data_IF_273041190457
#
_entry.id   IF_273041190457
#
_cell.length_a   1.000
_cell.length_b   1.000
_cell.length_c   1.000
_cell.angle_alpha   90.00
_cell.angle_beta   90.00
_cell.angle_gamma   90.00
#
_symmetry.space_group_name_H-M   'P 1'
#
loop_
_entity.id
_entity.type
_entity.pdbx_description
1 polymer ?
#
# COMPACT_ATOMS: atom_id res chain seq x y z
N UNK A 1 6.80 -8.24 -22.40
CA UNK A 1 7.30 -6.77 -23.09
C UNK A 1 6.02 -5.93 -24.13
N UNK A 2 4.93 -5.82 -22.92
CA UNK A 2 3.41 -5.33 -23.27
C UNK A 2 3.45 -4.16 -22.51
N UNK A 3 3.90 -3.57 -21.48
CA UNK A 3 3.75 -2.76 -20.26
C UNK A 3 3.56 -1.42 -20.83
N UNK A 4 4.58 -0.81 -21.73
CA UNK A 4 5.08 0.77 -22.40
C UNK A 4 3.93 0.90 -23.36
N UNK A 5 3.17 0.44 -24.17
CA UNK A 5 2.11 0.99 -25.01
C UNK A 5 1.04 1.23 -24.36
N UNK A 6 0.89 1.09 -23.07
CA UNK A 6 -0.90 1.43 -22.67
C UNK A 6 -0.54 2.95 -21.48
N UNK A 7 0.34 3.50 -21.39
CA UNK A 7 0.72 5.21 -21.16
C UNK A 7 -0.12 6.13 -21.90
N UNK A 8 -1.21 7.05 -21.28
CA UNK A 8 -1.68 7.86 -22.01
C UNK A 8 -0.55 8.97 -22.19
N UNK A 9 -0.64 10.16 -23.01
CA UNK A 9 0.24 11.02 -22.82
C UNK A 9 0.39 12.01 -21.47
N UNK A 10 -0.85 11.89 -21.04
CA UNK A 10 -0.91 12.68 -19.65
C UNK A 10 -0.30 12.00 -18.68
N UNK A 11 0.44 10.61 -19.01
CA UNK A 11 1.60 10.29 -17.59
C UNK A 11 2.95 10.30 -18.41
N UNK A 12 3.29 10.93 -19.34
CA UNK A 12 4.82 10.58 -19.50
C UNK A 12 5.23 11.95 -18.95
N UNK A 13 6.82 12.06 -18.21
CA UNK A 13 6.89 12.74 -17.75
C UNK A 13 6.61 12.77 -16.09
N UNK A 14 6.13 12.13 -15.72
CA UNK A 14 5.69 11.58 -14.49
C UNK A 14 6.38 10.10 -13.88
N UNK A 15 6.18 9.82 -12.76
CA UNK A 15 6.84 8.76 -11.55
C UNK A 15 6.47 7.69 -11.94
N UNK A 16 5.11 7.67 -12.93
CA UNK A 16 5.00 6.28 -13.06
C UNK A 16 5.54 6.05 -14.43
N UNK A 17 5.82 6.92 -15.16
CA UNK A 17 6.74 5.96 -16.47
C UNK A 17 7.98 5.52 -15.66
N UNK A 18 8.80 5.99 -14.74
CA UNK A 18 9.48 4.96 -14.22
C UNK A 18 9.09 3.27 -14.00
N UNK A 19 7.88 3.64 -12.81
CA UNK A 19 7.08 2.40 -12.52
C UNK A 19 7.01 1.37 -13.40
N UNK A 20 6.17 1.51 -14.74
CA UNK A 20 5.67 0.52 -15.26
C UNK A 20 7.20 -0.10 -16.07
N UNK A 21 8.03 0.39 -16.10
CA UNK A 21 9.46 -0.71 -16.03
C UNK A 21 9.39 -1.73 -15.65
N UNK A 22 8.58 -1.97 -14.78
CA UNK A 22 8.68 -3.15 -13.62
C UNK A 22 8.06 -4.40 -14.56
N UNK A 23 8.53 -5.50 -14.22
CA UNK A 23 7.36 -6.36 -14.88
C UNK A 23 6.27 -7.00 -14.27
N UNK A 24 4.82 -6.76 -14.81
CA UNK A 24 3.82 -6.31 -13.99
C UNK A 24 2.82 -8.25 -14.69
N UNK A 25 2.44 -8.38 -13.82
CA UNK A 25 1.23 -9.35 -14.21
C UNK A 25 0.04 -8.85 -14.49
N UNK A 26 -1.01 -9.73 -15.07
CA UNK A 26 -2.36 -9.53 -15.50
C UNK A 26 -3.00 -8.83 -14.80
N UNK A 27 -3.05 -9.23 -13.18
CA UNK A 27 -3.91 -8.56 -12.66
C UNK A 27 -3.43 -7.22 -12.21
N UNK A 28 -2.39 -6.72 -12.14
CA UNK A 28 -1.40 -5.39 -12.14
C UNK A 28 -1.53 -4.91 -13.30
N UNK A 29 -1.52 -5.18 -14.41
CA UNK A 29 -2.09 -4.67 -14.97
C UNK A 29 -3.20 -4.03 -15.43
N UNK A 30 -4.12 -4.49 -15.45
CA UNK A 30 -5.99 -4.44 -15.00
C UNK A 30 -5.99 -3.11 -14.41
N UNK A 31 -5.62 -3.30 -13.27
CA UNK A 31 -5.63 -1.85 -12.32
C UNK A 31 -4.77 -0.98 -12.81
N UNK A 32 -3.33 -0.79 -13.67
CA UNK A 32 -3.25 -0.03 -14.36
C UNK A 32 -3.60 0.75 -15.79
N UNK A 33 -4.69 -0.32 -15.82
CA UNK A 33 -5.30 0.11 -17.23
C UNK A 33 -6.69 1.20 -16.57
N UNK A 34 -7.00 0.39 -15.43
CA UNK A 34 -8.07 1.20 -14.78
C UNK A 34 -7.62 2.54 -14.44
N UNK A 35 -6.88 2.90 -13.44
CA UNK A 35 -5.98 4.26 -13.54
C UNK A 35 -5.52 5.16 -14.20
N UNK A 36 -5.38 4.33 -15.75
CA UNK A 36 -4.97 5.38 -16.82
C UNK A 36 -6.35 5.50 -17.42
N UNK A 37 -7.06 5.40 -17.07
CA UNK A 37 -8.46 5.23 -17.59
C UNK A 37 -9.26 6.36 -16.71
N UNK A 38 -9.00 6.42 -15.31
CA UNK A 38 -9.15 7.67 -14.58
C UNK A 38 -8.58 8.89 -14.82
N UNK A 39 -7.05 8.76 -14.73
CA UNK A 39 -6.28 9.58 -15.12
C UNK A 39 -5.72 10.54 -13.88
N UNK A 40 -5.10 11.19 -13.81
CA UNK A 40 -4.13 11.74 -12.36
C UNK A 40 -5.40 13.19 -12.00
N UNK A 41 -5.73 13.13 -11.11
CA UNK A 41 -6.42 14.53 -10.78
C UNK A 41 -5.91 15.79 -10.80
N UNK A 42 -6.06 16.47 -11.30
CA UNK A 42 -6.22 18.36 -11.44
C UNK A 42 -6.66 19.31 -10.54
N UNK A 43 -6.55 20.62 -10.39
CA UNK A 43 -7.27 21.40 -9.64
C UNK A 43 -8.97 21.68 -10.15
N UNK A 44 -9.42 20.93 -11.18
CA UNK A 44 -10.74 20.87 -11.09
C UNK A 44 -11.50 19.63 -10.25
N UNK A 45 -10.22 18.68 -10.40
CA UNK A 45 -11.14 17.67 -9.51
C UNK A 45 -11.38 17.88 -8.14
N UNK A 46 -12.99 17.86 -7.49
CA UNK A 46 -13.15 18.51 -6.46
C UNK A 46 -12.62 18.00 -5.08
N UNK A 47 -12.38 16.63 -4.70
CA UNK A 47 -11.30 16.29 -3.97
C UNK A 47 -9.80 16.81 -3.47
N UNK A 48 -9.54 17.48 -4.96
CA UNK A 48 -8.09 17.11 -4.80
C UNK A 48 -7.65 18.84 -5.44
N UNK A 49 -8.59 19.72 -5.14
CA UNK A 49 -8.81 21.02 -5.26
C UNK A 49 -7.48 22.11 -4.42
N UNK A 50 -7.75 21.74 -3.44
CA UNK A 50 -6.53 21.94 -2.31
C UNK A 50 -5.04 21.41 -2.41
N UNK A 51 -5.17 19.94 -2.78
CA UNK A 51 -3.90 19.41 -2.80
C UNK A 51 -3.19 19.72 -4.34
N UNK A 52 -1.81 20.43 -3.92
CA UNK A 52 -1.23 20.73 -5.72
C UNK A 52 -0.08 19.49 -5.49
N UNK A 53 -0.81 18.14 -6.03
CA UNK A 53 -0.25 16.55 -6.68
C UNK A 53 0.68 16.87 -7.70
N UNK A 54 0.48 17.78 -8.76
CA UNK A 54 1.68 18.28 -9.64
C UNK A 54 2.89 18.18 -9.26
N UNK A 55 3.26 18.50 -8.22
CA UNK A 55 4.52 18.84 -7.40
C UNK A 55 5.21 17.35 -7.02
N UNK A 56 4.49 16.69 -6.82
CA UNK A 56 4.97 15.48 -6.57
C UNK A 56 5.04 14.13 -8.01
N UNK A 57 3.74 14.24 -8.89
CA UNK A 57 3.56 13.62 -9.21
C UNK A 57 4.96 13.59 -10.74
N UNK A 58 5.61 14.95 -11.02
CA UNK A 58 6.32 15.22 -12.01
C UNK A 58 7.79 15.43 -11.38
N UNK A 59 7.86 14.64 -10.04
CA UNK A 59 9.37 14.25 -9.44
C UNK A 59 9.58 13.03 -9.75
N UNK A 60 11.11 12.57 -10.11
CA UNK A 60 11.57 11.78 -10.06
C UNK A 60 11.89 10.92 -8.86
N UNK A 61 11.41 9.36 -8.80
CA UNK A 61 11.84 9.19 -7.58
C UNK A 61 12.48 7.60 -8.02
N UNK A 62 13.64 6.98 -6.96
CA UNK A 62 13.92 5.93 -6.94
C UNK A 62 12.75 4.72 -6.45
N UNK A 63 12.88 3.38 -7.63
CA UNK A 63 12.70 2.16 -7.08
C UNK A 63 12.63 1.81 -5.60
N UNK A 64 11.49 1.60 -5.28
CA UNK A 64 11.44 1.02 -3.59
C UNK A 64 12.27 -0.45 -3.80
N UNK A 65 13.35 -0.40 -2.69
CA UNK A 65 14.20 -1.25 -2.48
C UNK A 65 13.76 -1.91 -0.89
N UNK A 66 13.34 -3.55 -0.39
CA UNK A 66 14.46 -3.93 1.01
C UNK A 66 15.41 -3.13 1.34
N UNK A 67 15.03 -2.66 2.39
CA UNK A 67 16.38 -2.50 3.62
C UNK A 67 16.02 -2.90 4.95
N UNK A 68 17.18 -2.65 5.89
CA UNK A 68 17.55 -2.74 6.91
C UNK A 68 16.37 -1.74 7.59
N UNK A 69 15.58 -2.34 9.35
CA UNK A 69 15.06 -1.34 10.00
C UNK A 69 16.16 -0.71 10.77
N UNK A 70 16.10 0.75 10.05
CA UNK A 70 16.57 1.84 11.12
C UNK A 70 16.21 1.78 12.41
N UNK A 71 17.30 2.47 13.26
CA UNK A 71 17.23 2.08 14.90
C UNK A 71 16.39 3.66 14.88
N UNK A 72 14.73 3.28 14.62
CA UNK A 72 14.02 4.51 15.12
C UNK A 72 13.31 3.91 16.18
N UNK A 73 12.88 4.93 17.60
CA UNK A 73 12.56 4.78 18.48
C UNK A 73 11.13 5.10 18.67
N UNK A 74 10.09 3.93 18.64
CA UNK A 74 9.04 4.29 18.91
C UNK A 74 8.18 5.08 19.91
N UNK A 75 7.30 5.78 19.70
CA UNK A 75 6.81 6.91 20.67
C UNK A 75 5.73 6.19 21.86
N UNK A 76 5.67 4.92 21.10
CA UNK A 76 4.64 3.94 22.35
C UNK A 76 5.27 2.71 22.85
N UNK A 77 5.17 2.61 23.74
CA UNK A 77 5.14 1.57 24.87
C UNK A 77 4.63 0.15 24.21
N UNK A 78 4.59 -0.51 23.69
CA UNK A 78 4.70 -1.59 23.45
C UNK A 78 5.41 -2.88 22.70
N UNK A 79 5.64 -4.56 22.97
CA UNK A 79 6.07 -5.30 22.35
C UNK A 79 5.28 -5.68 21.12
N UNK A 80 4.46 -5.48 20.66
CA UNK A 80 3.82 -6.02 19.23
C UNK A 80 3.80 -5.14 18.20
N UNK A 81 5.29 -4.98 17.51
CA UNK A 81 5.21 -4.12 16.36
C UNK A 81 5.15 -4.94 15.02
N UNK A 82 4.41 -4.30 13.90
CA UNK A 82 5.13 -4.53 11.99
C UNK A 82 5.40 -3.26 11.86
N UNK A 83 6.38 -3.94 10.96
CA UNK A 83 6.91 -2.53 10.32
C UNK A 83 6.84 -2.36 8.58
N UNK A 84 6.56 -1.77 8.17
CA UNK A 84 6.72 -1.81 7.06
C UNK A 84 7.47 -0.98 6.55
N UNK A 85 8.23 -0.72 5.50
CA UNK A 85 9.17 0.43 4.84
C UNK A 85 9.32 -0.08 3.05
N UNK A 86 8.85 1.50 3.04
CA UNK A 86 9.35 1.19 1.74
C UNK A 86 8.25 0.61 0.65
N UNK A 87 7.05 -0.04 1.34
CA UNK A 87 6.43 -1.08 0.89
C UNK A 87 6.36 -2.38 1.26
N UNK A 88 7.45 -2.72 2.21
CA UNK A 88 8.01 -3.76 2.25
C UNK A 88 7.89 -4.15 3.99
N UNK A 89 7.43 -5.95 3.82
CA UNK A 89 7.27 -6.23 5.27
C UNK A 89 9.03 -6.63 6.13
N UNK A 90 9.35 -5.44 6.80
CA UNK A 90 10.93 -5.93 7.27
C UNK A 90 10.66 -6.43 8.75
N UNK A 91 10.22 -6.36 9.61
CA UNK A 91 9.56 -6.94 10.69
C UNK A 91 8.55 -6.90 11.28
N UNK A 92 8.07 -8.11 12.10
CA UNK A 92 7.11 -9.00 12.60
C UNK A 92 7.26 -9.21 13.92
N UNK A 93 6.93 -8.47 15.24
CA UNK A 93 7.40 -9.02 16.48
C UNK A 93 6.18 -8.95 17.34
N UNK A 94 5.08 -9.47 16.55
CA UNK A 94 3.84 -9.19 17.39
C UNK A 94 3.86 -10.88 17.60
N UNK A 95 3.71 -11.28 18.98
CA UNK A 95 3.32 -12.92 19.59
C UNK A 95 1.97 -13.06 20.29
N UNK A 96 1.16 -12.19 19.80
CA UNK A 96 -0.32 -12.17 20.13
C UNK A 96 -0.54 -13.50 19.00
N UNK A 97 -1.11 -14.88 19.91
CA UNK A 97 -1.61 -16.41 19.48
C UNK A 97 -2.50 -15.97 17.86
N UNK A 98 -3.73 -14.89 18.69
CA UNK A 98 -4.43 -15.65 17.98
C UNK A 98 -4.42 -14.06 16.42
N UNK A 99 -3.52 -13.67 16.55
CA UNK A 99 -2.93 -12.99 15.38
C UNK A 99 -2.29 -13.17 14.10
N UNK A 100 -2.76 -13.44 13.20
CA UNK A 100 -1.63 -14.05 12.05
C UNK A 100 -1.28 -12.77 11.04
N UNK A 101 -0.31 -12.72 10.66
CA UNK A 101 0.51 -11.67 9.84
C UNK A 101 1.03 -12.47 8.83
N UNK A 102 0.47 -12.18 7.58
CA UNK A 102 1.17 -13.00 6.28
C UNK A 102 1.25 -11.93 5.31
N UNK A 103 1.96 -11.85 4.21
CA UNK A 103 2.81 -11.28 3.16
C UNK A 103 1.75 -12.45 2.07
N UNK A 104 0.40 -11.74 1.22
CA UNK A 104 0.23 -12.25 0.46
C UNK A 104 0.84 -11.93 -1.07
N UNK A 105 0.77 -13.13 -2.03
CA UNK A 105 1.03 -12.49 -3.57
C UNK A 105 -0.37 -12.13 -4.37
N UNK A 106 -0.27 -11.84 -5.26
CA UNK A 106 -1.52 -11.52 -5.65
C UNK A 106 -2.74 -12.28 -6.30
N UNK A 107 -2.13 -13.80 -5.99
CA UNK A 107 -3.29 -14.86 -6.30
C UNK A 107 -4.20 -15.08 -5.07
N UNK A 108 -3.46 -14.86 -4.18
CA UNK A 108 -4.10 -15.32 -2.53
C UNK A 108 -5.10 -13.95 -2.15
N UNK A 109 -4.72 -12.87 -3.03
CA UNK A 109 -5.44 -11.44 -2.53
C UNK A 109 -7.24 -11.87 -2.46
N UNK A 110 -7.49 -12.70 -3.41
CA UNK A 110 -9.01 -12.92 -3.51
C UNK A 110 -9.77 -12.30 -3.68
N UNK A 111 -11.37 -12.40 -4.03
CA UNK A 111 -12.60 -11.43 -4.59
C UNK A 111 -12.61 -10.64 -3.62
N UNK A 112 -12.68 -10.34 -1.98
CA UNK A 112 -12.94 -9.85 -1.24
C UNK A 112 -12.06 -8.73 -1.39
N UNK A 113 -10.66 -8.79 -1.51
CA UNK A 113 -9.50 -7.88 -1.01
C UNK A 113 -10.16 -6.65 -2.47
N UNK A 114 -10.30 -7.67 -3.69
CA UNK A 114 -10.29 -6.59 -4.51
C UNK A 114 -11.15 -5.17 -4.32
N UNK A 115 -12.74 -6.21 -4.39
CA UNK A 115 -14.23 -5.67 -4.07
C UNK A 115 -14.03 -4.32 -2.84
N UNK A 116 -13.19 -4.04 -2.51
CA UNK A 116 -13.08 -2.65 -1.78
C UNK A 116 -12.52 -1.41 -2.37
N UNK A 117 -12.33 -1.96 -3.50
CA UNK A 117 -11.36 -1.04 -4.24
C UNK A 117 -12.17 -0.32 -5.76
N UNK A 118 -12.71 -1.67 -6.06
CA UNK A 118 -13.17 -2.06 -7.89
C UNK A 118 -13.90 -0.86 -8.14
N UNK A 119 -14.82 -0.50 -6.95
CA UNK A 119 -15.76 1.47 -7.65
C UNK A 119 -15.10 2.61 -7.16
N UNK A 120 -14.05 2.19 -6.81
CA UNK A 120 -13.36 3.86 -6.07
C UNK A 120 -13.08 4.43 -7.39
N UNK A 121 -13.86 5.86 -7.83
CA UNK A 121 -13.40 6.84 -8.64
C UNK A 121 -11.80 7.80 -8.27
N UNK A 122 -11.30 7.23 -7.46
CA UNK A 122 -10.11 7.71 -7.41
C UNK A 122 -9.12 6.60 -7.59
N UNK A 123 -7.72 7.46 -8.71
CA UNK A 123 -6.70 6.93 -9.52
C UNK A 123 -5.77 5.87 -8.15
N UNK A 124 -5.60 6.62 -7.30
CA UNK A 124 -4.40 6.12 -6.28
C UNK A 124 -4.85 5.14 -5.72
N UNK A 125 -5.61 4.47 -5.35
CA UNK A 125 -6.06 3.33 -5.24
C UNK A 125 -5.55 2.11 -5.98
N UNK A 126 -6.10 2.45 -7.49
CA UNK A 126 -5.81 1.52 -8.72
C UNK A 126 -3.74 1.47 -8.61
N UNK A 127 -3.56 2.51 -8.47
CA UNK A 127 -2.17 2.61 -8.49
C UNK A 127 -1.49 1.97 -7.28
N UNK A 128 -2.00 1.86 -6.33
CA UNK A 128 -1.89 1.58 -4.77
C UNK A 128 -1.33 -0.12 -5.24
N UNK A 129 -2.71 -0.49 -6.54
CA UNK A 129 -3.37 -2.30 -6.49
C UNK A 129 -2.15 -2.54 -7.49
N UNK A 130 -1.24 -1.21 -8.17
CA UNK A 130 -0.59 -1.71 -9.91
C UNK A 130 0.85 -1.82 -9.16
N UNK A 131 1.15 -1.23 -8.20
CA UNK A 131 2.40 -1.23 -7.66
C UNK A 131 2.92 -1.79 -6.50
N UNK A 132 2.11 -1.94 -5.53
CA UNK A 132 1.82 -2.26 -3.71
C UNK A 132 3.42 -3.79 -4.34
N UNK A 133 4.40 -3.42 -3.08
CA UNK A 133 5.29 -4.35 -2.99
C UNK A 133 4.71 -5.68 -1.93
N UNK A 134 4.79 -5.19 -1.16
CA UNK A 134 4.69 -6.70 0.11
C UNK A 134 2.70 -6.41 -0.01
N UNK A 135 1.88 -7.28 0.09
CA UNK A 135 0.32 -6.81 0.49
C UNK A 135 0.14 -7.79 2.20
N UNK A 136 0.29 -7.28 3.01
CA UNK A 136 0.80 -7.46 4.70
C UNK A 136 -0.86 -7.74 4.60
N UNK A 137 -1.34 -8.73 5.26
CA UNK A 137 -2.48 -9.70 5.64
C UNK A 137 -2.47 -9.83 7.01
N UNK A 138 -3.23 -8.83 8.06
CA UNK A 138 -3.68 -8.87 9.13
C UNK A 138 -4.48 -9.55 9.71
N UNK A 139 -4.80 -11.11 10.15
CA UNK A 139 -5.79 -11.62 10.29
C UNK A 139 -6.24 -11.83 11.88
N UNK A 140 -6.77 -11.64 12.35
CA UNK A 140 -7.45 -12.07 13.42
C UNK A 140 -8.24 -12.86 13.80
N UNK A 141 -8.44 -14.10 14.63
CA UNK A 141 -9.18 -15.16 14.57
C UNK A 141 -10.32 -14.58 15.56
N UNK A 142 -11.51 -15.08 15.01
CA UNK A 142 -12.82 -15.14 15.28
C UNK A 142 -12.74 -15.35 17.26
N UNK A 143 -13.84 -14.42 17.29
CA UNK A 143 -13.91 -14.40 18.99
C UNK A 143 -13.04 -14.08 19.89
N UNK A 144 -11.97 -13.60 19.50
CA UNK A 144 -10.47 -13.17 20.35
C UNK A 144 -11.05 -12.05 21.04
N UNK A 145 -10.82 -12.36 22.39
CA UNK A 145 -10.22 -11.01 23.09
C UNK A 145 -9.27 -10.44 23.30
N UNK A 146 -8.46 -9.55 22.76
CA UNK A 146 -7.31 -9.01 22.81
C UNK A 146 -7.24 -7.36 23.27
N UNK A 147 -6.71 -8.10 25.14
CA UNK A 147 -6.25 -6.56 25.44
C UNK A 147 -4.70 -6.17 25.33
N UNK A 148 -4.43 -5.88 23.97
CA UNK A 148 -2.71 -5.49 23.43
C UNK A 148 -3.22 -4.40 22.34
N UNK A 149 -1.94 -3.20 22.24
CA UNK A 149 -2.17 -2.56 21.12
C UNK A 149 -1.34 -3.27 20.00
N UNK A 150 -1.12 -3.30 18.96
CA UNK A 150 -0.68 -3.94 17.98
C UNK A 150 -0.10 -2.48 17.21
N UNK A 151 1.16 -2.14 17.02
CA UNK A 151 1.48 -0.98 16.19
C UNK A 151 2.36 -1.37 14.84
N UNK A 152 1.52 -0.65 13.98
CA UNK A 152 1.60 -0.78 12.58
C UNK A 152 2.57 0.84 12.51
N UNK A 153 3.96 0.33 11.90
CA UNK A 153 5.17 1.21 11.62
C UNK A 153 4.80 1.24 9.86
N UNK A 154 4.73 3.04 9.81
CA UNK A 154 5.16 3.36 8.16
C UNK A 154 6.25 4.03 8.18
N UNK A 155 6.89 3.27 7.61
CA UNK A 155 8.64 3.81 7.14
C UNK A 155 8.99 4.55 5.82
N UNK A 156 9.47 5.26 5.35
CA UNK A 156 9.63 5.87 4.34
C UNK A 156 10.45 6.24 4.19
N UNK A 157 11.60 6.52 2.59
CA UNK A 157 12.63 7.15 2.76
C UNK A 157 12.70 8.41 1.53
N UNK A 158 13.26 9.13 1.85
CA UNK A 158 12.42 10.47 0.64
C UNK A 158 12.60 10.27 -0.57
N UNK A 159 13.53 9.58 -0.96
CA UNK A 159 14.36 9.39 -2.02
C UNK A 159 13.34 7.90 -3.54
N UNK A 160 12.64 7.75 -2.52
CA UNK A 160 11.87 6.67 -3.45
C UNK A 160 10.26 6.54 -3.29
N UNK A 161 9.22 5.82 -4.34
CA UNK A 161 7.95 6.13 -3.91
C UNK A 161 7.64 4.60 -3.44
N UNK A 162 6.56 4.65 -2.31
CA UNK A 162 6.12 3.45 -2.15
C UNK A 162 4.79 3.58 -2.25
N UNK A 163 4.13 1.94 -2.02
CA UNK A 163 2.57 1.75 -2.16
C UNK A 163 2.65 0.85 -1.15
N UNK A 164 2.48 1.33 0.16
CA UNK A 164 2.34 0.29 1.15
C UNK A 164 0.59 -0.24 1.67
N UNK A 165 0.66 -1.41 1.72
CA UNK A 165 -0.40 -1.97 1.44
C UNK A 165 -1.05 -2.99 2.93
N UNK A 166 -1.76 -2.71 3.17
CA UNK A 166 -2.21 -3.42 4.49
C UNK A 166 -3.67 -3.98 4.32
N UNK A 167 -3.52 -4.92 4.83
CA UNK A 167 -5.39 -5.63 4.74
C UNK A 167 -5.62 -5.91 6.42
N UNK A 168 -6.67 -5.65 7.16
CA UNK A 168 -6.94 -6.31 8.58
C UNK A 168 -8.31 -7.20 8.00
N UNK A 169 -8.57 -8.39 8.30
CA UNK A 169 -9.20 -8.98 8.67
C UNK A 169 -9.04 -9.48 10.16
N UNK A 170 -10.89 -8.64 10.25
CA UNK A 170 -11.42 -9.16 11.52
C UNK A 170 -13.10 -9.38 11.86
N UNK A 171 -12.87 -10.55 12.94
CA UNK A 171 -14.37 -11.20 12.54
C UNK A 171 -15.15 -10.37 13.82
N UNK A 172 -16.27 -10.52 13.64
CA UNK A 172 -17.34 -10.11 14.62
C UNK A 172 -17.30 -10.14 15.75
N UNK A 173 -17.50 -9.19 16.65
CA UNK A 173 -17.63 -9.23 18.39
C UNK A 173 -15.93 -9.33 18.80
N UNK A 174 -15.15 -8.36 18.09
CA UNK A 174 -13.45 -8.51 17.96
C UNK A 174 -13.33 -7.21 18.81
N UNK A 175 -12.38 -6.78 20.10
CA UNK A 175 -12.03 -5.86 20.43
C UNK A 175 -10.44 -5.72 20.32
N UNK A 176 -9.62 -4.86 18.94
CA UNK A 176 -8.59 -4.82 18.92
C UNK A 176 -8.39 -3.37 18.43
N UNK A 177 -7.39 -3.27 19.09
CA UNK A 177 -6.34 -1.25 18.91
C UNK A 177 -5.44 -1.50 17.55
N UNK A 178 -5.40 -1.30 16.86
CA UNK A 178 -4.20 -1.45 15.77
C UNK A 178 -3.92 0.35 15.75
N UNK A 179 -3.17 0.80 16.03
CA UNK A 179 -2.15 1.95 15.96
C UNK A 179 -1.40 2.18 14.64
N UNK A 180 -2.00 3.09 13.70
CA UNK A 180 -0.75 3.35 12.20
C UNK A 180 0.02 4.52 12.18
N UNK A 181 1.14 4.91 12.08
CA UNK A 181 1.54 5.65 12.48
C UNK A 181 2.87 6.15 11.41
N UNK A 182 3.22 7.15 11.11
CA UNK A 182 4.47 7.63 9.76
C UNK A 182 5.80 7.89 10.26
#
# INVERSE_FOLDING_TARGET
MKSTEVLSDNWKGTFIEDLVTRPLNDIRIAYLDKATQIGLPDSKTEYWKYTRIQKYVQKKYNQPVPSSLPNIHSPFKTEHHITVKNGFLIENSCRIGEIKIEVLNDQQTGENFNRLFENNSDVFPHLNRAFCNDIVKISVLPKAEIDATVHVRLIHDDASIAFPRIMIEAGKTLKIIICIYY
#
